data_IF_048408970715
#
_entry.id   IF_048408970715
#
_cell.length_a   1.000
_cell.length_b   1.000
_cell.length_c   1.000
_cell.angle_alpha   90.00
_cell.angle_beta   90.00
_cell.angle_gamma   90.00
#
_symmetry.space_group_name_H-M   'P 1'
#
loop_
_entity.id
_entity.type
_entity.pdbx_description
1 polymer ?
#
# COMPACT_ATOMS: atom_id res chain seq x y z
N UNK A 1 13.75 7.15 17.75
CA UNK A 1 13.30 6.18 16.90
C UNK A 1 14.10 4.98 17.58
N UNK A 2 12.88 4.10 17.81
CA UNK A 2 13.42 2.12 18.55
C UNK A 2 13.71 1.83 17.05
N UNK A 3 14.50 1.08 17.00
CA UNK A 3 14.97 0.05 16.43
C UNK A 3 14.39 -1.11 16.62
N UNK A 4 13.14 -1.79 15.77
CA UNK A 4 12.46 -2.86 16.19
C UNK A 4 13.28 -3.95 15.78
N UNK A 5 14.82 -4.20 15.11
CA UNK A 5 15.66 -4.76 14.92
C UNK A 5 16.58 -4.84 13.16
N UNK A 6 17.49 -5.31 13.47
CA UNK A 6 18.55 -5.44 12.57
C UNK A 6 18.27 -6.80 11.52
N UNK A 7 17.78 -6.79 10.73
CA UNK A 7 17.46 -8.00 9.91
C UNK A 7 18.39 -8.56 8.91
N UNK A 8 19.84 -9.57 9.19
CA UNK A 8 20.40 -10.43 7.75
C UNK A 8 19.43 -10.78 6.71
N UNK A 9 19.57 -9.73 5.65
CA UNK A 9 19.53 -9.94 4.11
C UNK A 9 21.22 -11.03 4.00
N UNK A 10 21.00 -11.78 3.16
CA UNK A 10 21.84 -12.59 2.12
C UNK A 10 22.42 -11.21 1.20
N UNK A 11 23.60 -10.73 1.68
CA UNK A 11 24.12 -9.70 1.22
C UNK A 11 24.16 -8.40 1.58
N UNK A 12 23.68 -7.93 3.08
CA UNK A 12 23.79 -6.71 4.37
C UNK A 12 22.99 -6.95 5.00
N UNK A 13 23.15 -6.01 6.04
CA UNK A 13 22.07 -5.79 6.76
C UNK A 13 20.91 -4.69 6.61
N UNK A 14 19.77 -5.12 6.56
CA UNK A 14 18.17 -4.64 6.77
C UNK A 14 18.02 -4.38 7.58
N UNK A 15 17.09 -2.36 7.98
CA UNK A 15 16.87 -1.99 8.83
C UNK A 15 15.64 -2.39 8.76
N UNK A 16 14.73 -2.68 9.65
CA UNK A 16 13.20 -2.72 9.87
C UNK A 16 12.99 -1.77 11.03
N UNK A 17 11.52 -1.18 10.31
CA UNK A 17 10.96 0.13 11.26
C UNK A 17 9.36 -0.42 11.04
N UNK A 18 9.10 -0.14 12.30
CA UNK A 18 7.08 0.22 12.28
C UNK A 18 6.88 0.97 13.30
N UNK A 19 6.59 2.68 12.19
CA UNK A 19 5.93 3.65 12.58
C UNK A 19 5.06 3.39 13.41
N UNK A 20 4.82 4.55 14.02
CA UNK A 20 2.93 4.40 14.37
C UNK A 20 2.70 5.71 13.69
N UNK A 21 2.86 6.19 12.91
CA UNK A 21 2.54 7.63 12.55
C UNK A 21 3.06 7.84 10.82
N UNK A 22 2.32 8.39 10.12
CA UNK A 22 2.91 8.69 8.84
C UNK A 22 3.96 9.50 8.93
N UNK A 23 4.06 10.54 9.49
CA UNK A 23 5.45 11.45 10.21
C UNK A 23 6.38 10.94 10.50
N UNK A 24 6.40 9.65 11.35
CA UNK A 24 7.68 8.53 11.56
C UNK A 24 7.95 8.19 10.49
N UNK A 25 7.15 7.87 9.43
CA UNK A 25 7.24 6.59 8.35
C UNK A 25 7.89 7.66 7.19
N UNK A 26 7.56 9.10 7.02
CA UNK A 26 8.24 9.96 6.12
C UNK A 26 9.05 10.08 6.69
N UNK A 27 9.73 10.84 7.70
CA UNK A 27 11.09 10.92 8.57
C UNK A 27 12.04 9.69 8.39
N UNK A 28 11.56 8.55 8.46
CA UNK A 28 12.35 7.35 8.19
C UNK A 28 12.98 7.73 6.50
N UNK A 29 12.15 7.11 5.79
CA UNK A 29 12.21 7.40 4.24
C UNK A 29 13.31 8.20 4.30
N UNK A 30 12.75 8.95 4.75
CA UNK A 30 13.77 10.45 3.61
C UNK A 30 15.15 10.67 4.66
N UNK A 31 15.40 9.79 5.99
CA UNK A 31 16.75 9.98 6.00
C UNK A 31 17.08 8.94 6.06
N UNK A 32 16.84 7.77 5.37
CA UNK A 32 17.42 6.38 4.33
C UNK A 32 18.29 6.91 3.58
N UNK A 33 19.69 6.47 3.60
CA UNK A 33 20.69 6.35 2.75
C UNK A 33 20.66 4.99 1.75
N UNK A 34 19.99 4.84 1.06
CA UNK A 34 19.58 3.66 0.34
C UNK A 34 18.43 3.40 -0.47
N UNK A 35 18.54 2.48 -0.63
CA UNK A 35 16.85 2.18 -0.93
C UNK A 35 15.83 1.76 0.01
N UNK A 36 15.03 2.58 0.12
CA UNK A 36 13.75 2.13 1.07
C UNK A 36 12.06 1.47 0.30
N UNK A 37 11.91 0.32 0.87
CA UNK A 37 10.45 -0.01 0.51
C UNK A 37 9.43 0.24 1.59
N UNK A 38 8.17 0.67 1.37
CA UNK A 38 6.89 0.19 2.35
C UNK A 38 6.40 -0.80 2.08
N UNK A 39 5.75 -1.45 3.64
CA UNK A 39 5.76 -2.75 3.40
C UNK A 39 3.75 -2.20 4.16
N UNK A 40 3.10 -2.66 3.60
CA UNK A 40 1.57 -3.01 3.96
C UNK A 40 1.15 -4.58 4.27
N UNK A 41 1.04 -5.23 3.16
CA UNK A 41 0.69 -6.76 2.98
C UNK A 41 1.22 -7.48 2.72
N UNK A 42 2.57 -7.31 2.55
CA UNK A 42 4.22 -7.80 1.76
C UNK A 42 4.00 -8.56 1.17
N UNK A 43 3.02 -9.23 0.09
CA UNK A 43 3.18 -10.29 -0.50
C UNK A 43 3.72 -10.39 -1.77
N UNK A 44 3.79 -9.10 -2.25
CA UNK A 44 5.23 -8.86 -3.35
C UNK A 44 6.57 -9.10 -2.79
N UNK A 45 6.34 -7.57 -2.02
CA UNK A 45 7.97 -7.44 -1.30
C UNK A 45 8.74 -8.55 -0.73
N UNK A 46 8.23 -9.00 0.17
CA UNK A 46 8.53 -10.43 1.00
C UNK A 46 9.01 -11.23 -0.09
N UNK A 47 8.41 -11.47 -1.70
CA UNK A 47 8.80 -12.45 -2.40
C UNK A 47 9.89 -12.44 -3.11
N UNK A 48 9.88 -10.92 -3.63
CA UNK A 48 10.76 -10.08 -4.23
C UNK A 48 12.24 -9.91 -3.21
N UNK A 49 12.47 -10.31 -1.92
CA UNK A 49 12.98 -9.90 -1.11
C UNK A 49 14.05 -10.99 -0.77
N UNK A 50 13.11 -12.61 -0.82
CA UNK A 50 13.48 -14.00 -0.89
C UNK A 50 14.29 -14.43 -2.53
N UNK A 51 14.20 -13.88 -3.03
CA UNK A 51 14.30 -13.85 -4.72
C UNK A 51 15.43 -12.67 -5.13
N UNK A 52 15.84 -11.68 -4.13
CA UNK A 52 16.95 -10.72 -4.35
C UNK A 52 17.03 -10.19 -6.05
N UNK A 53 15.53 -9.69 -5.85
CA UNK A 53 14.62 -9.18 -6.81
C UNK A 53 15.09 -7.97 -6.59
N UNK A 54 14.67 -7.62 -5.29
CA UNK A 54 15.01 -6.16 -4.39
C UNK A 54 15.88 -6.31 -2.92
N UNK A 55 17.09 -5.45 -3.08
CA UNK A 55 17.51 -5.68 -1.80
C UNK A 55 17.45 -4.14 -1.06
N UNK A 56 16.43 -3.63 -0.21
CA UNK A 56 16.38 -2.17 0.27
C UNK A 56 17.28 -2.68 1.62
N UNK A 57 18.03 -1.25 1.82
CA UNK A 57 18.11 -0.91 3.08
C UNK A 57 17.74 -0.78 4.52
N UNK A 58 16.40 -0.46 3.86
CA UNK A 58 15.22 0.25 4.83
C UNK A 58 14.24 -0.71 4.49
N UNK A 59 13.06 -1.09 5.34
CA UNK A 59 11.97 -1.83 5.21
C UNK A 59 11.07 -0.88 6.32
N UNK A 60 10.15 -0.48 6.10
CA UNK A 60 9.23 0.67 6.69
C UNK A 60 7.66 -0.04 7.00
N UNK A 61 7.25 -0.73 7.85
CA UNK A 61 6.11 -1.19 7.98
C UNK A 61 5.28 -0.82 8.88
N UNK A 62 4.02 -0.49 7.80
CA UNK A 62 3.21 0.80 8.47
C UNK A 62 1.85 0.19 9.13
N UNK A 63 1.62 -0.85 8.93
CA UNK A 63 0.57 -1.82 9.59
C UNK A 63 0.65 -1.22 10.88
N UNK A 64 1.18 -0.68 12.32
CA UNK A 64 1.04 -0.20 13.45
C UNK A 64 0.61 1.14 13.11
N UNK A 65 0.41 1.99 12.09
CA UNK A 65 -0.07 3.35 11.93
C UNK A 65 -1.97 2.78 12.17
N UNK A 66 -2.64 3.71 12.80
CA UNK A 66 -3.49 3.23 13.27
C UNK A 66 -5.16 3.45 11.62
N UNK A 67 -4.97 4.42 10.94
CA UNK A 67 -5.35 4.85 9.95
C UNK A 67 -5.37 3.98 8.87
N UNK A 68 -4.38 3.24 8.41
CA UNK A 68 -4.10 2.16 7.61
C UNK A 68 -4.78 1.02 7.37
N UNK A 69 -5.52 0.76 8.59
CA UNK A 69 -6.70 -0.16 8.91
C UNK A 69 -7.70 0.20 8.67
N UNK A 70 -7.95 0.92 8.46
CA UNK A 70 -10.06 1.76 8.35
C UNK A 70 -10.40 1.36 7.17
N UNK A 71 -11.53 1.00 7.03
CA UNK A 71 -12.58 1.40 6.21
C UNK A 71 -13.67 1.99 6.46
N UNK A 72 -13.64 3.39 6.01
CA UNK A 72 -14.81 4.21 6.38
C UNK A 72 -15.71 4.92 5.15
N UNK A 73 -16.78 5.21 5.32
CA UNK A 73 -17.98 5.81 4.78
C UNK A 73 -17.91 6.98 5.06
N UNK A 74 -17.35 7.85 3.89
CA UNK A 74 -17.86 9.51 4.73
C UNK A 74 -19.53 9.73 4.23
N UNK A 75 -19.87 11.01 4.81
CA UNK A 75 -21.43 11.49 4.77
C UNK A 75 -21.91 11.67 3.26
N UNK A 76 -20.90 12.10 2.62
CA UNK A 76 -21.45 11.80 1.11
C UNK A 76 -21.30 10.71 0.32
N UNK A 77 -21.33 10.08 1.03
CA UNK A 77 -21.50 8.24 0.90
C UNK A 77 -19.97 7.92 -0.44
N UNK A 78 -18.99 8.49 -0.17
CA UNK A 78 -17.47 8.36 -0.91
C UNK A 78 -17.08 7.09 0.09
N UNK A 79 -16.24 6.41 -0.09
CA UNK A 79 -15.03 5.40 0.65
C UNK A 79 -13.80 6.05 1.08
N UNK A 80 -13.02 6.12 2.20
CA UNK A 80 -11.90 5.26 2.58
C UNK A 80 -11.21 4.78 2.62
N UNK A 81 -10.55 3.55 2.25
CA UNK A 81 -10.04 2.76 2.52
C UNK A 81 -8.03 2.77 2.53
N UNK A 82 -7.81 2.51 3.70
CA UNK A 82 -6.38 2.69 4.54
C UNK A 82 -5.58 1.30 3.81
N UNK A 83 -4.30 1.98 3.57
CA UNK A 83 -3.54 1.87 2.95
C UNK A 83 -2.99 0.11 3.09
N UNK A 84 -3.16 -0.30 4.34
CA UNK A 84 -3.03 -1.58 5.08
C UNK A 84 -4.09 -2.60 5.20
N UNK A 85 -5.54 -2.50 4.42
CA UNK A 85 -6.76 -2.89 4.93
C UNK A 85 -6.25 -4.32 4.10
N UNK A 86 -6.54 -5.47 3.87
CA UNK A 86 -6.37 -6.85 3.35
C UNK A 86 -7.66 -6.51 2.93
N UNK A 87 -7.39 -7.51 2.00
CA UNK A 87 -8.60 -7.96 0.74
C UNK A 87 -9.62 -8.84 1.15
N UNK A 88 -8.97 -9.96 1.77
CA UNK A 88 -10.13 -10.30 2.75
C UNK A 88 -11.66 -10.01 3.76
N UNK A 89 -10.82 -8.35 4.04
CA UNK A 89 -11.42 -7.51 4.76
C UNK A 89 -12.36 -6.33 3.84
N UNK A 90 -11.80 -6.19 2.80
CA UNK A 90 -12.95 -5.65 2.05
C UNK A 90 -13.87 -6.69 1.50
N UNK A 91 -13.93 -7.85 1.35
CA UNK A 91 -14.88 -9.17 0.65
C UNK A 91 -15.71 -9.14 1.99
N UNK A 92 -15.31 -9.27 2.87
CA UNK A 92 -16.12 -9.28 4.35
C UNK A 92 -16.79 -7.92 4.56
N UNK A 93 -16.23 -6.89 4.09
CA UNK A 93 -17.16 -5.62 4.48
C UNK A 93 -18.87 -5.43 3.29
N UNK A 94 -19.53 -5.41 3.72
CA UNK A 94 -20.88 -5.95 3.48
C UNK A 94 -21.29 -4.96 2.86
N UNK A 95 -20.99 -3.35 3.27
CA UNK A 95 -21.72 -2.36 2.47
C UNK A 95 -21.01 -1.66 1.05
N UNK A 96 -19.79 -1.90 1.43
CA UNK A 96 -19.12 -1.94 0.56
C UNK A 96 -18.76 -2.73 -0.36
N UNK A 97 -18.85 -4.22 -0.45
CA UNK A 97 -18.77 -4.78 -1.47
C UNK A 97 -20.76 -4.78 -1.99
N UNK A 98 -21.64 -4.09 -1.56
CA UNK A 98 -22.65 -3.81 -1.88
C UNK A 98 -22.74 -2.58 -3.21
N UNK A 99 -21.47 -1.64 -2.84
CA UNK A 99 -21.61 -0.28 -3.56
C UNK A 99 -20.70 -0.78 -4.43
N UNK A 100 -19.85 -1.10 -4.25
CA UNK A 100 -18.44 -1.50 -5.09
C UNK A 100 -18.25 -2.70 -5.65
N UNK A 101 -18.85 -3.52 -6.05
CA UNK A 101 -18.64 -5.33 -6.49
C UNK A 101 -17.53 -5.76 -7.02
N UNK A 102 -17.26 -4.52 -7.94
CA UNK A 102 -16.10 -4.89 -9.06
C UNK A 102 -14.60 -4.20 -8.42
N UNK A 103 -14.90 -3.55 -7.76
CA UNK A 103 -13.49 -3.67 -6.95
C UNK A 103 -13.28 -4.58 -5.76
N UNK A 104 -14.14 -4.94 -5.07
CA UNK A 104 -14.22 -6.48 -4.11
C UNK A 104 -13.44 -7.57 -5.05
N UNK A 105 -14.48 -8.11 -6.34
CA UNK A 105 -13.98 -8.52 -7.08
C UNK A 105 -13.26 -8.56 -7.58
N UNK A 106 -12.54 -7.85 -8.17
CA UNK A 106 -11.03 -7.59 -8.49
C UNK A 106 -10.09 -8.09 -7.51
N UNK A 107 -10.40 -7.35 -6.57
CA UNK A 107 -9.62 -7.74 -4.75
C UNK A 107 -9.39 -9.73 -4.65
N UNK A 108 -10.41 -10.01 -5.07
CA UNK A 108 -10.75 -11.66 -5.22
C UNK A 108 -9.84 -12.94 -6.08
N UNK A 109 -9.43 -11.57 -7.06
CA UNK A 109 -8.57 -12.30 -7.69
C UNK A 109 -7.17 -12.46 -7.74
N UNK A 110 -6.87 -11.82 -6.49
CA UNK A 110 -5.34 -11.74 -6.16
C UNK A 110 -4.86 -12.51 -5.92
N UNK A 111 -4.50 -13.91 -6.13
CA UNK A 111 -3.82 -15.07 -5.49
C UNK A 111 -4.46 -15.98 -5.01
N UNK A 112 -4.48 -16.43 -3.95
CA UNK A 112 -5.11 -17.40 -3.20
C UNK A 112 -5.70 -16.71 -2.20
N UNK A 113 -6.47 -17.23 -1.12
CA UNK A 113 -7.38 -16.54 -0.43
C UNK A 113 -5.96 -16.60 0.80
N UNK A 114 -5.34 -17.13 0.84
CA UNK A 114 -4.15 -16.56 2.01
C UNK A 114 -3.56 -15.61 1.76
N UNK A 115 -3.47 -15.19 0.54
CA UNK A 115 -2.91 -14.23 -0.16
C UNK A 115 -3.46 -12.69 0.22
N UNK A 116 -5.20 -13.00 -0.48
CA UNK A 116 -5.74 -12.13 0.18
C UNK A 116 -6.17 -11.57 1.82
N UNK A 117 -6.08 -12.63 2.57
CA UNK A 117 -5.49 -12.23 3.78
C UNK A 117 -4.49 -11.04 4.40
N UNK A 118 -4.00 -10.80 3.18
CA UNK A 118 -2.39 -10.16 3.55
C UNK A 118 -2.42 -8.83 2.09
N UNK A 119 -2.47 -9.27 1.28
CA UNK A 119 -2.64 -8.47 -0.03
C UNK A 119 -3.50 -7.33 0.04
N UNK A 120 -2.95 -6.01 -0.08
CA UNK A 120 -3.93 -5.12 0.02
C UNK A 120 -4.06 -4.06 -1.43
N UNK A 121 -4.66 -3.26 -1.68
CA UNK A 121 -5.17 -2.76 -3.04
C UNK A 121 -3.96 -1.21 -2.99
N UNK A 122 -3.47 -0.54 -2.22
CA UNK A 122 -2.56 0.33 -2.35
C UNK A 122 -1.05 -0.76 -2.59
N UNK A 123 -1.17 -2.45 -1.70
CA UNK A 123 0.17 -2.68 -2.37
C UNK A 123 0.08 -3.22 -3.51
N UNK A 124 -1.08 -3.60 -3.93
CA UNK A 124 -0.76 -4.09 -5.42
C UNK A 124 -0.90 -3.12 -6.82
N UNK A 125 -1.45 -1.62 -6.16
CA UNK A 125 -0.73 -0.30 -7.22
C UNK A 125 0.65 -0.09 -7.05
N UNK A 126 0.99 0.12 -5.79
CA UNK A 126 2.68 0.48 -5.84
C UNK A 126 3.65 -0.55 -6.17
N UNK A 127 3.04 -1.74 -6.47
CA UNK A 127 3.89 -2.40 -6.83
C UNK A 127 4.12 -2.66 -9.02
N UNK A 128 3.25 -1.85 -9.29
CA UNK A 128 3.57 -1.06 -10.57
C UNK A 128 3.19 -1.95 -11.61
N UNK A 129 2.79 -3.51 -11.23
CA UNK A 129 2.45 -4.62 -12.18
C UNK A 129 1.54 -4.22 -13.19
N UNK A 130 1.95 -4.52 -14.32
CA UNK A 130 1.10 -4.07 -15.74
C UNK A 130 -0.18 -5.41 -15.87
N UNK A 131 0.02 -6.41 -14.81
CA UNK A 131 -0.86 -7.30 -14.28
C UNK A 131 -1.62 -6.91 -13.38
N UNK A 132 -1.49 -5.98 -12.45
CA UNK A 132 -2.16 -5.89 -11.78
C UNK A 132 -3.67 -6.21 -11.58
N UNK A 133 -4.02 -7.11 -10.83
CA UNK A 133 -5.49 -7.28 -10.74
C UNK A 133 -6.42 -6.17 -10.53
N UNK A 134 -6.63 -5.48 -9.18
CA UNK A 134 -7.47 -4.42 -8.75
C UNK A 134 -7.24 -3.16 -9.32
N UNK A 135 -6.27 -2.98 -9.85
CA UNK A 135 -5.64 -1.65 -10.66
C UNK A 135 -6.95 -0.95 -11.99
N UNK A 136 -7.02 -1.80 -12.64
CA UNK A 136 -8.29 -1.74 -13.84
C UNK A 136 -9.47 -1.31 -13.06
N UNK A 137 -9.95 -2.09 -11.98
CA UNK A 137 -11.34 -1.80 -11.36
C UNK A 137 -11.08 -0.69 -10.61
N UNK A 138 -9.76 -0.23 -9.90
CA UNK A 138 -10.19 1.26 -9.75
C UNK A 138 -10.06 2.38 -9.99
N UNK A 139 -9.45 1.95 -11.38
CA UNK A 139 -9.24 3.24 -12.27
C UNK A 139 -10.79 3.56 -13.43
N UNK A 140 -11.84 1.94 -13.28
CA UNK A 140 -13.33 2.01 -13.51
C UNK A 140 -14.13 2.88 -12.74
N UNK A 141 -13.39 2.56 -11.30
CA UNK A 141 -14.17 3.09 -10.27
C UNK A 141 -14.34 4.44 -10.21
N UNK A 142 -13.20 5.45 -11.04
CA UNK A 142 -13.02 6.50 -11.15
C UNK A 142 -12.04 6.97 -9.41
N UNK A 143 -11.35 5.64 -8.80
CA UNK A 143 -10.57 6.03 -7.50
C UNK A 143 -9.05 6.86 -7.66
N UNK A 144 -9.48 7.61 -6.61
CA UNK A 144 -8.16 8.25 -6.68
C UNK A 144 -7.54 8.02 -4.96
N UNK A 145 -6.13 8.58 -5.24
CA UNK A 145 -5.45 8.25 -3.44
C UNK A 145 -5.02 8.89 -2.79
N UNK A 146 -4.88 8.98 -1.23
CA UNK A 146 -4.09 10.05 -0.97
C UNK A 146 -2.99 9.84 -0.56
N UNK A 147 -1.67 10.53 -1.11
CA UNK A 147 -0.50 10.73 -1.31
C UNK A 147 -0.18 11.28 -0.10
N UNK A 148 0.84 10.94 1.32
CA UNK A 148 1.37 12.01 1.97
C UNK A 148 2.85 11.81 1.98
N UNK A 149 3.31 12.94 2.99
CA UNK A 149 4.70 13.80 2.34
C UNK A 149 4.94 14.44 3.50
N UNK A 150 6.03 15.03 3.40
CA UNK A 150 6.55 15.60 4.34
C UNK A 150 6.19 17.13 4.38
N UNK A 151 5.77 17.57 2.88
CA UNK A 151 4.85 19.10 2.41
C UNK A 151 3.30 18.58 2.67
N UNK A 152 3.02 17.29 3.50
CA UNK A 152 1.65 17.24 3.24
C UNK A 152 0.61 16.62 2.58
N UNK A 153 -0.11 16.57 2.29
CA UNK A 153 -0.83 15.49 1.39
C UNK A 153 -1.79 16.10 0.47
N UNK A 154 -1.90 15.41 -0.46
CA UNK A 154 -2.46 15.49 -1.87
C UNK A 154 -3.63 14.00 -2.45
N UNK A 155 -4.35 14.46 -3.46
CA UNK A 155 -5.02 13.43 -3.96
C UNK A 155 -4.97 13.19 -5.60
N UNK A 156 -4.32 12.06 -6.34
CA UNK A 156 -3.73 11.49 -7.42
C UNK A 156 -5.19 11.08 -7.91
N UNK A 157 -5.42 10.67 -9.49
CA UNK A 157 -6.18 9.95 -9.35
C UNK A 157 -5.51 8.28 -9.88
N UNK A 158 -5.85 7.25 -9.54
CA UNK A 158 -5.15 5.71 -9.55
C UNK A 158 -4.63 5.49 -10.80
N UNK A 159 -4.94 5.97 -11.71
CA UNK A 159 -4.36 6.16 -13.33
C UNK A 159 -3.16 6.49 -13.52
N UNK A 160 -3.18 8.00 -12.53
CA UNK A 160 -2.35 8.42 -12.75
C UNK A 160 -1.13 8.02 -12.02
N UNK A 161 -0.38 7.00 -10.70
CA UNK A 161 0.02 6.44 -9.94
C UNK A 161 1.21 5.88 -10.93
N UNK A 162 0.84 4.47 -11.58
CA UNK A 162 1.60 3.85 -12.24
C UNK A 162 2.58 4.49 -13.44
N UNK A 163 3.78 4.26 -13.40
CA UNK A 163 4.71 5.38 -14.25
C UNK A 163 5.15 4.45 -15.61
N UNK A 164 5.69 3.02 -15.26
CA UNK A 164 5.99 1.92 -16.02
C UNK A 164 6.23 0.76 -15.16
N UNK A 165 6.32 -0.43 -15.98
CA UNK A 165 6.51 -1.27 -15.10
C UNK A 165 7.09 -1.32 -14.19
N UNK A 166 6.60 -1.92 -12.74
CA UNK A 166 7.55 -2.06 -11.32
C UNK A 166 7.68 -0.55 -10.89
N UNK A 167 6.87 0.77 -11.61
CA UNK A 167 7.44 1.98 -11.17
C UNK A 167 6.33 2.68 -10.88
N UNK A 168 6.22 3.72 -10.20
CA UNK A 168 5.01 5.02 -9.87
C UNK A 168 5.85 5.74 -10.30
N UNK A 169 4.60 7.11 -9.43
CA UNK A 169 5.26 8.55 -9.94
C UNK A 169 5.55 8.94 -8.29
N UNK A 170 5.70 7.99 -6.85
CA UNK A 170 6.01 8.48 -6.05
C UNK A 170 7.14 9.22 -5.92
N UNK A 171 7.52 10.07 -5.22
CA UNK A 171 8.65 10.15 -4.66
C UNK A 171 9.36 9.65 -3.31
N UNK A 172 10.66 9.82 -3.28
CA UNK A 172 11.28 9.42 -1.69
C UNK A 172 10.51 10.24 -1.00
N UNK A 173 10.19 9.85 -0.17
CA UNK A 173 9.68 10.01 1.21
C UNK A 173 7.85 10.27 0.92
N UNK A 174 7.47 9.84 0.07
CA UNK A 174 5.80 9.93 -0.34
C UNK A 174 5.77 8.69 -0.60
N UNK A 175 4.51 8.16 0.23
CA UNK A 175 3.64 6.79 0.42
C UNK A 175 1.76 6.98 0.18
N UNK A 176 1.47 6.38 -0.18
CA UNK A 176 -0.21 6.45 -0.22
C UNK A 176 -0.76 5.88 1.15
N UNK A 177 -1.68 6.82 1.86
CA UNK A 177 -2.15 6.48 2.76
C UNK A 177 -3.47 5.60 2.80
N UNK A 178 -4.21 6.04 1.55
CA UNK A 178 -5.44 5.15 1.68
C UNK A 178 -6.07 5.56 -0.30
N UNK A 179 -6.93 4.26 -0.14
CA UNK A 179 -7.69 4.44 -1.36
C UNK A 179 -8.74 4.76 -1.48
N UNK A 180 -9.69 6.06 -2.22
CA UNK A 180 -10.86 6.78 -2.09
C UNK A 180 -11.94 6.34 -2.82
N UNK A 181 -12.94 5.72 -2.83
CA UNK A 181 -13.57 5.38 -3.86
C UNK A 181 -14.69 6.86 -4.14
N UNK A 182 -15.70 7.19 -4.94
CA UNK A 182 -16.59 8.20 -5.03
C UNK A 182 -17.67 7.53 -4.27
N UNK A 183 -18.74 8.61 -4.41
CA UNK A 183 -19.71 8.62 -3.80
C UNK A 183 -20.86 7.80 -4.77
#
# INVERSE_FOLDING_TARGET
>A
VILDGNYHAIGGYMQYYTPKSFSEAIEISMEAKGITRFLAGGTDVLVQLRADIVTPDVLIDIKKIPEVGDILQNSDGSWRIGAAVPGAQLNEHKDLKAQWPGVVEAMDLIGSTQVQGRATLVGNLCNGSPAADSVPALIAAGASVTVVSANGSREVLVEDIPHSPGKTVLEKGELISAVNLPA
#
